data_IF_678528418948
#
_entry.id   IF_678528418948
#
_cell.length_a   1.000
_cell.length_b   1.000
_cell.length_c   1.000
_cell.angle_alpha   90.00
_cell.angle_beta   90.00
_cell.angle_gamma   90.00
#
_symmetry.space_group_name_H-M   'P 1'
#
loop_
_entity.id
_entity.type
_entity.pdbx_description
1 polymer ?
#
# COMPACT_ATOMS: atom_id res chain seq x y z
N UNK A 1 -9.83 3.37 -6.36
CA UNK A 1 -11.14 2.87 -5.68
C UNK A 1 -11.13 1.55 -4.82
N UNK A 2 -10.61 0.48 -4.92
CA UNK A 2 -10.94 -0.99 -3.94
C UNK A 2 -10.23 -0.28 -2.86
N UNK A 3 -9.07 0.24 -3.11
CA UNK A 3 -8.10 0.67 -1.60
C UNK A 3 -9.21 1.31 -0.70
N UNK A 4 -9.79 2.31 -0.99
CA UNK A 4 -10.40 3.87 -0.17
C UNK A 4 -11.49 2.63 -0.15
N UNK A 5 -12.42 1.82 -0.67
CA UNK A 5 -13.91 1.30 -0.24
C UNK A 5 -13.47 0.05 0.83
N UNK A 6 -12.07 -0.90 0.78
CA UNK A 6 -11.37 -1.41 1.95
C UNK A 6 -11.45 -0.49 3.00
N UNK A 7 -10.90 0.47 2.81
CA UNK A 7 -10.29 1.56 4.55
C UNK A 7 -12.12 1.68 4.94
N UNK A 8 -12.91 2.06 3.74
CA UNK A 8 -14.40 2.42 4.41
C UNK A 8 -14.92 1.16 5.28
N UNK A 9 -14.45 -0.07 4.87
CA UNK A 9 -15.06 -1.43 5.61
C UNK A 9 -14.47 -1.33 6.55
N UNK A 10 -12.99 -1.28 7.05
CA UNK A 10 -12.29 -1.37 7.82
C UNK A 10 -12.47 -0.48 9.06
N UNK A 11 -13.25 0.81 8.82
CA UNK A 11 -13.44 1.88 9.48
C UNK A 11 -15.06 1.82 9.92
N UNK A 12 -15.78 0.64 9.68
CA UNK A 12 -17.22 1.20 9.36
C UNK A 12 -17.78 0.59 11.04
N UNK A 13 -18.26 1.51 11.58
CA UNK A 13 -18.68 1.21 13.13
C UNK A 13 -17.65 1.54 14.05
N UNK A 14 -16.71 2.51 13.69
CA UNK A 14 -15.61 2.34 14.82
C UNK A 14 -15.52 3.71 15.27
N UNK A 15 -16.75 4.34 14.81
CA UNK A 15 -17.21 5.91 15.38
C UNK A 15 -15.97 7.11 14.43
N UNK A 16 -15.40 6.76 13.39
CA UNK A 16 -14.96 7.60 12.76
C UNK A 16 -15.51 8.75 11.75
N UNK A 17 -17.02 8.20 11.38
CA UNK A 17 -17.72 9.28 10.60
C UNK A 17 -18.06 9.77 11.66
N UNK A 18 -18.55 9.45 12.73
CA UNK A 18 -19.24 10.41 13.84
C UNK A 18 -18.37 11.34 14.02
N UNK A 19 -16.63 10.97 14.37
CA UNK A 19 -15.90 11.99 14.41
C UNK A 19 -15.90 13.01 13.77
N UNK A 20 -15.70 12.55 12.80
CA UNK A 20 -15.75 13.55 11.64
C UNK A 20 -17.17 14.77 11.57
N UNK A 21 -17.95 13.98 11.98
CA UNK A 21 -19.03 15.33 12.11
C UNK A 21 -19.27 16.18 13.29
N UNK A 22 -18.68 15.42 14.24
CA UNK A 22 -18.31 16.32 16.08
C UNK A 22 -17.64 17.05 16.24
N UNK A 23 -16.61 16.65 15.03
CA UNK A 23 -15.32 17.80 14.85
C UNK A 23 -15.74 19.28 13.60
N UNK A 24 -16.96 19.25 13.24
CA UNK A 24 -17.38 19.75 12.16
C UNK A 24 -16.85 20.01 10.68
N UNK A 25 -16.22 18.44 10.42
CA UNK A 25 -15.35 18.73 9.11
C UNK A 25 -15.83 18.40 7.52
N UNK A 26 -17.34 17.75 8.16
CA UNK A 26 -18.53 16.92 7.24
C UNK A 26 -20.06 16.97 8.10
N UNK A 27 -20.58 16.85 7.30
CA UNK A 27 -21.79 16.35 7.36
C UNK A 27 -22.16 15.04 7.61
N UNK A 28 -23.16 14.55 8.41
CA UNK A 28 -23.89 12.79 8.45
C UNK A 28 -23.69 11.93 7.05
N UNK A 29 -24.55 12.84 5.88
CA UNK A 29 -24.61 12.24 4.80
C UNK A 29 -23.18 12.26 4.00
N UNK A 30 -22.42 13.29 4.28
CA UNK A 30 -20.59 13.13 3.74
C UNK A 30 -19.74 12.08 4.50
N UNK A 31 -20.14 12.08 5.62
CA UNK A 31 -18.88 10.94 6.26
C UNK A 31 -19.15 10.13 5.52
N UNK A 32 -20.76 9.43 5.69
CA UNK A 32 -21.47 8.00 5.05
C UNK A 32 -20.83 8.26 4.16
N UNK A 33 -20.81 8.99 3.06
CA UNK A 33 -20.31 8.68 1.89
C UNK A 33 -18.68 8.16 1.79
N UNK A 34 -18.21 8.75 2.81
CA UNK A 34 -16.46 8.34 2.43
C UNK A 34 -16.46 6.80 2.57
N UNK A 35 -17.44 6.09 3.72
CA UNK A 35 -16.92 4.92 4.16
C UNK A 35 -17.30 4.10 2.83
N UNK A 36 -18.16 4.18 1.88
CA UNK A 36 -18.45 3.93 0.80
C UNK A 36 -17.61 4.07 -0.60
N UNK A 37 -16.47 5.04 -0.36
CA UNK A 37 -15.90 5.58 -1.03
C UNK A 37 -16.66 6.37 -2.27
N UNK A 38 -17.81 6.54 -2.16
CA UNK A 38 -18.64 7.27 -3.44
C UNK A 38 -18.24 8.08 -4.28
N UNK A 39 -17.50 9.24 -3.94
CA UNK A 39 -16.40 10.25 -4.31
C UNK A 39 -15.16 9.79 -4.19
N UNK A 40 -14.48 9.66 -4.68
CA UNK A 40 -13.03 9.46 -4.97
C UNK A 40 -12.43 10.77 -3.90
N UNK A 41 -11.89 11.60 -4.59
CA UNK A 41 -11.62 13.37 -4.51
C UNK A 41 -11.69 13.64 -2.80
N UNK A 42 -13.16 13.77 -2.16
CA UNK A 42 -13.79 14.02 -1.26
C UNK A 42 -13.33 12.99 -0.16
N UNK A 43 -13.63 11.23 -0.69
CA UNK A 43 -12.82 10.19 0.70
C UNK A 43 -11.48 10.31 0.52
N UNK A 44 -10.76 10.46 -0.42
CA UNK A 44 -9.58 10.44 -0.40
C UNK A 44 -8.97 11.89 0.80
N UNK A 45 -9.88 13.28 0.64
CA UNK A 45 -9.09 14.31 1.38
C UNK A 45 -9.50 13.89 3.12
N UNK A 46 -10.88 13.22 2.59
CA UNK A 46 -11.19 12.86 4.22
C UNK A 46 -10.44 11.42 5.09
N UNK A 47 -9.95 10.78 4.49
CA UNK A 47 -8.68 10.03 4.60
C UNK A 47 -6.91 10.60 5.05
N UNK A 48 -6.52 11.54 4.07
CA UNK A 48 -5.50 12.52 4.44
C UNK A 48 -5.98 12.96 5.70
N UNK A 49 -7.03 13.85 6.12
CA UNK A 49 -7.37 14.44 7.45
C UNK A 49 -7.43 13.13 8.69
N UNK A 50 -7.55 12.43 8.24
CA UNK A 50 -7.36 11.45 9.72
C UNK A 50 -5.72 10.48 9.94
N UNK A 51 -5.55 10.76 8.42
CA UNK A 51 -4.28 10.18 8.89
C UNK A 51 -3.03 11.61 9.49
N UNK A 52 -3.12 12.04 9.01
CA UNK A 52 -2.84 13.72 9.97
C UNK A 52 -3.02 13.96 10.97
N UNK A 53 -4.71 13.85 11.45
CA UNK A 53 -4.67 13.78 13.04
C UNK A 53 -4.53 12.79 13.46
N UNK A 54 -4.54 11.53 13.29
CA UNK A 54 -4.14 10.31 13.68
C UNK A 54 -2.39 10.76 14.04
N UNK A 55 -1.87 10.90 13.36
CA UNK A 55 0.19 11.24 13.72
C UNK A 55 0.22 12.57 14.45
N UNK A 56 -0.78 13.34 14.48
CA UNK A 56 -0.86 14.31 15.40
C UNK A 56 -1.22 13.93 16.61
N UNK A 57 -2.04 13.13 17.24
CA UNK A 57 -2.44 12.77 18.37
C UNK A 57 -1.28 11.48 18.79
N UNK A 58 -0.84 10.90 18.12
CA UNK A 58 0.21 10.14 18.68
C UNK A 58 1.28 10.96 19.29
N UNK A 59 1.56 11.97 18.22
CA UNK A 59 2.94 12.38 19.00
C UNK A 59 2.55 13.54 20.19
N UNK A 60 1.28 13.97 20.34
CA UNK A 60 0.79 14.67 21.68
C UNK A 60 0.58 13.41 22.55
N UNK A 61 0.50 12.48 22.76
CA UNK A 61 0.43 11.60 23.68
C UNK A 61 1.60 11.39 23.81
N UNK A 62 2.61 11.19 22.66
CA UNK A 62 4.32 10.62 23.32
C UNK A 62 4.77 12.18 24.12
N UNK A 63 4.23 13.18 23.60
CA UNK A 63 4.85 14.38 24.18
C UNK A 63 4.55 14.29 25.71
N UNK A 64 3.00 14.15 26.55
CA UNK A 64 2.77 13.81 27.47
C UNK A 64 3.82 12.52 28.15
N UNK A 65 3.36 11.38 27.45
CA UNK A 65 4.80 10.44 28.11
C UNK A 65 6.13 10.45 28.56
N UNK A 66 6.75 11.64 27.72
CA UNK A 66 7.94 12.54 27.69
C UNK A 66 8.03 13.23 28.84
N UNK A 67 7.37 14.11 29.32
CA UNK A 67 7.10 14.63 30.41
C UNK A 67 7.03 14.40 31.45
N UNK A 68 5.93 13.02 31.36
CA UNK A 68 5.78 12.14 32.70
C UNK A 68 7.63 11.32 33.32
N UNK A 69 7.95 10.83 31.94
CA UNK A 69 8.76 9.91 32.18
C UNK A 69 10.28 11.00 32.67
N UNK A 70 10.63 11.88 32.37
CA UNK A 70 11.66 13.03 32.62
C UNK A 70 10.92 13.23 34.44
N UNK A 71 9.82 13.42 34.80
CA UNK A 71 9.10 13.88 36.11
C UNK A 71 9.44 12.34 37.07
N UNK A 72 9.45 11.62 36.41
CA UNK A 72 9.85 10.51 37.35
C UNK A 72 11.43 9.74 37.58
N UNK A 73 12.47 10.60 36.42
CA UNK A 73 14.12 10.83 36.40
C UNK A 73 14.35 9.45 35.66
N UNK A 74 13.42 8.86 34.62
CA UNK A 74 13.56 7.43 33.62
C UNK A 74 13.56 9.04 32.36
N UNK A 75 14.35 7.69 31.44
CA UNK A 75 14.97 8.23 30.18
C UNK A 75 13.71 7.86 29.29
N UNK A 76 12.93 8.68 28.67
CA UNK A 76 11.99 7.86 27.46
C UNK A 76 12.15 7.10 26.36
N UNK A 77 11.48 6.14 26.07
CA UNK A 77 11.56 5.60 25.43
C UNK A 77 11.72 6.20 23.40
N UNK A 78 12.39 6.12 22.40
CA UNK A 78 12.26 6.49 21.47
C UNK A 78 10.65 6.36 21.20
N UNK A 79 10.68 7.38 19.76
CA UNK A 79 9.06 7.10 19.52
C UNK A 79 8.50 6.15 18.61
N UNK A 80 9.06 5.32 18.06
CA UNK A 80 8.62 4.01 17.50
C UNK A 80 8.62 3.08 18.41
N UNK A 81 9.29 2.62 19.44
CA UNK A 81 9.50 1.84 20.37
C UNK A 81 8.19 1.93 21.58
N UNK A 82 8.15 2.86 21.77
CA UNK A 82 6.90 3.35 22.42
C UNK A 82 5.81 3.45 21.88
N UNK A 83 5.48 3.62 20.58
CA UNK A 83 4.38 3.08 19.71
C UNK A 83 4.33 1.47 19.83
N UNK A 84 4.84 0.99 19.41
CA UNK A 84 4.88 -0.62 19.73
C UNK A 84 4.27 -0.68 20.48
N UNK A 85 5.27 -0.81 22.19
CA UNK A 85 4.69 -1.18 23.48
C UNK A 85 3.33 -0.59 23.88
N UNK A 86 3.25 0.67 23.15
CA UNK A 86 1.48 1.13 23.26
C UNK A 86 0.61 0.79 22.78
N UNK A 87 0.55 -0.16 21.47
CA UNK A 87 0.19 -0.48 20.34
C UNK A 87 -0.15 -1.93 21.36
N UNK A 88 0.89 -2.75 21.75
CA UNK A 88 0.64 -4.26 22.37
C UNK A 88 -0.06 -3.96 23.79
N UNK A 89 -0.16 -3.12 24.59
CA UNK A 89 -0.74 -2.48 25.87
C UNK A 89 -2.12 -2.08 25.94
N UNK A 90 -2.79 -1.67 24.47
CA UNK A 90 -3.91 -0.79 24.44
C UNK A 90 -4.50 -1.01 22.84
N UNK A 91 -5.67 -2.01 23.17
CA UNK A 91 -6.22 -2.28 21.94
C UNK A 91 -6.56 -1.23 20.95
N UNK A 92 -7.03 0.01 21.79
CA UNK A 92 -7.31 1.13 21.19
C UNK A 92 -6.61 1.69 20.21
N UNK A 93 -5.21 1.70 21.08
CA UNK A 93 -4.30 2.65 20.45
C UNK A 93 -3.67 1.58 19.56
N UNK A 94 -3.50 0.19 19.58
CA UNK A 94 -3.33 -0.21 18.39
C UNK A 94 -4.21 -0.38 17.15
N UNK A 95 -5.79 -0.27 17.34
CA UNK A 95 -6.30 -0.23 16.06
C UNK A 95 -5.97 1.65 15.25
N UNK A 96 -5.72 2.74 16.04
CA UNK A 96 -5.86 3.57 15.36
C UNK A 96 -4.34 3.68 14.79
N UNK A 97 -3.90 2.96 15.32
CA UNK A 97 -1.95 3.13 14.79
C UNK A 97 -2.18 1.93 13.54
N UNK A 98 -2.87 1.00 13.29
CA UNK A 98 -3.11 0.01 12.38
C UNK A 98 -3.54 0.64 11.28
N UNK A 99 -4.49 1.56 11.68
CA UNK A 99 -5.62 2.39 10.84
C UNK A 99 -4.61 3.81 10.22
N UNK A 100 -3.71 4.62 10.72
CA UNK A 100 -2.82 5.54 10.25
C UNK A 100 -1.99 4.82 9.57
N UNK A 101 -1.26 3.28 9.36
CA UNK A 101 -0.32 2.46 8.83
C UNK A 101 -1.64 2.53 7.59
N UNK A 102 -2.78 1.64 7.75
CA UNK A 102 -3.47 1.12 6.45
C UNK A 102 -3.88 2.71 5.23
N UNK A 103 -4.09 3.91 6.23
CA UNK A 103 -4.21 4.93 5.14
C UNK A 103 -2.62 5.79 4.63
N UNK A 104 -2.02 5.40 5.17
CA UNK A 104 -0.40 5.98 4.42
C UNK A 104 -0.04 4.61 3.48
N UNK A 105 -0.49 3.64 3.76
CA UNK A 105 -0.13 2.62 2.51
C UNK A 105 -1.05 2.72 1.18
N UNK A 106 -2.23 3.27 1.50
CA UNK A 106 -3.12 3.64 0.22
C UNK A 106 -2.78 5.18 -0.01
N UNK A 107 -1.88 5.63 0.58
CA UNK A 107 -1.59 7.22 0.08
C UNK A 107 -0.15 6.52 -0.81
N UNK A 108 0.42 5.88 -0.39
CA UNK A 108 1.60 5.34 -0.92
C UNK A 108 1.30 4.85 -2.52
N UNK A 109 0.00 3.39 -2.27
CA UNK A 109 -0.03 3.27 -3.69
C UNK A 109 -0.77 4.34 -4.62
N UNK A 110 -1.56 5.43 -4.21
CA UNK A 110 -2.13 6.30 -4.98
C UNK A 110 -0.80 7.35 -5.50
N UNK A 111 0.16 7.94 -5.11
CA UNK A 111 1.47 8.27 -5.02
C UNK A 111 1.85 7.43 -6.46
N UNK A 112 2.54 6.04 -6.03
CA UNK A 112 3.12 5.39 -6.93
C UNK A 112 2.33 5.17 -8.33
N UNK A 113 0.99 5.16 -8.69
CA UNK A 113 -0.12 5.11 -9.51
C UNK A 113 0.12 6.82 -10.30
N UNK A 114 0.68 7.63 -9.54
CA UNK A 114 0.59 9.22 -10.00
C UNK A 114 1.70 9.19 -11.00
N UNK A 115 2.85 9.21 -10.17
CA UNK A 115 4.65 8.96 -10.23
C UNK A 115 4.94 8.02 -11.64
N UNK A 116 4.08 7.24 -11.66
CA UNK A 116 4.06 6.20 -12.49
C UNK A 116 5.72 5.18 -12.00
N UNK A 117 6.13 5.15 -10.82
CA UNK A 117 6.83 4.79 -10.10
C UNK A 117 6.28 2.87 -10.16
N UNK A 118 7.15 2.21 -10.73
CA UNK A 118 6.96 0.63 -10.43
C UNK A 118 6.95 -0.35 -9.22
N UNK A 119 8.17 0.09 -8.50
CA UNK A 119 8.67 -0.80 -7.46
C UNK A 119 7.98 -0.25 -6.27
N UNK A 120 7.21 1.32 -6.51
CA UNK A 120 6.68 1.42 -5.34
C UNK A 120 4.97 0.93 -5.38
N UNK A 121 4.60 0.73 -6.48
CA UNK A 121 3.54 0.44 -6.98
C UNK A 121 3.38 -1.04 -6.62
N UNK A 122 4.83 -2.15 -6.89
CA UNK A 122 4.51 -3.24 -6.32
C UNK A 122 4.68 -3.28 -4.17
N UNK A 123 5.11 -2.51 -4.00
CA UNK A 123 5.21 -2.57 -2.35
C UNK A 123 4.11 -2.37 -1.66
N UNK A 124 3.76 -1.03 -2.25
CA UNK A 124 2.43 -0.74 -1.84
C UNK A 124 1.19 -1.63 -2.25
N UNK A 125 1.26 -2.32 -3.14
CA UNK A 125 0.19 -3.62 -3.46
C UNK A 125 0.80 -4.92 -2.44
N UNK A 126 1.40 -5.14 -2.32
CA UNK A 126 1.59 -5.94 -1.51
C UNK A 126 1.47 -5.65 -0.14
N UNK A 127 1.73 -4.87 0.67
CA UNK A 127 1.18 -4.05 2.13
C UNK A 127 -0.65 -4.33 1.43
N UNK A 128 -1.35 -3.52 0.62
CA UNK A 128 -2.56 -3.64 0.64
C UNK A 128 -2.86 -4.77 0.15
N UNK A 129 -2.23 -5.70 0.13
CA UNK A 129 -2.98 -7.16 -0.42
C UNK A 129 -3.49 -8.02 0.54
N UNK A 130 -2.75 -8.33 1.79
CA UNK A 130 -3.33 -8.62 2.98
C UNK A 130 -4.66 -8.04 3.38
N UNK A 131 -5.16 -6.86 3.37
CA UNK A 131 -6.29 -6.12 3.73
C UNK A 131 -7.16 -6.29 2.89
N UNK A 132 -6.99 -6.31 1.41
CA UNK A 132 -7.56 -6.77 0.38
C UNK A 132 -8.61 -8.13 0.63
N UNK A 133 -7.98 -9.47 1.15
CA UNK A 133 -8.23 -10.75 1.43
C UNK A 133 -9.31 -10.26 2.87
N UNK A 134 -8.63 -9.80 3.74
CA UNK A 134 -9.13 -9.57 4.74
C UNK A 134 -10.24 -9.47 5.05
N UNK A 135 -10.92 -8.07 4.03
CA UNK A 135 -12.11 -7.22 4.13
C UNK A 135 -12.62 -7.27 3.05
N UNK A 136 -12.65 -8.79 2.08
CA UNK A 136 -12.94 -9.31 1.12
C UNK A 136 -13.26 -8.47 0.00
N UNK A 137 -12.44 -7.56 -0.24
CA UNK A 137 -12.31 -6.92 -1.54
C UNK A 137 -11.56 -7.82 -2.61
N UNK A 138 -11.61 -8.31 -2.72
CA UNK A 138 -11.12 -9.14 -4.11
C UNK A 138 -10.60 -8.81 -5.72
N UNK A 139 -11.85 -7.57 -5.66
CA UNK A 139 -11.56 -7.20 -7.31
C UNK A 139 -10.63 -5.93 -7.23
N UNK A 140 -9.14 -6.06 -6.28
CA UNK A 140 -8.87 -4.84 -6.38
C UNK A 140 -7.79 -4.71 -7.72
N UNK A 141 -7.86 -5.78 -8.60
CA UNK A 141 -7.51 -6.41 -10.00
C UNK A 141 -7.43 -5.63 -11.18
N UNK A 142 -8.35 -4.81 -10.75
CA UNK A 142 -9.36 -3.76 -11.81
C UNK A 142 -8.38 -2.64 -11.90
N UNK A 143 -7.78 -1.96 -10.90
CA UNK A 143 -6.68 -1.12 -10.52
C UNK A 143 -5.61 -1.50 -12.33
N UNK A 144 -5.09 -2.77 -12.71
CA UNK A 144 -4.29 -3.34 -13.57
C UNK A 144 -4.31 -2.76 -14.71
N UNK A 145 -5.45 -2.44 -15.13
CA UNK A 145 -6.00 -2.26 -16.65
C UNK A 145 -5.54 -0.50 -16.92
N UNK A 146 -5.46 -0.01 -15.72
CA UNK A 146 -4.81 1.66 -15.44
C UNK A 146 -3.72 1.46 -15.30
N UNK A 147 -3.00 0.78 -14.85
CA UNK A 147 -1.29 0.61 -14.15
C UNK A 147 -0.89 0.65 -15.81
N UNK A 148 -1.43 -0.57 -16.59
CA UNK A 148 -1.17 -1.24 -17.80
C UNK A 148 -1.61 -0.13 -19.21
N UNK A 149 -2.15 1.34 -18.86
CA UNK A 149 -2.36 1.86 -19.42
C UNK A 149 -1.16 2.94 -20.30
N UNK A 150 -0.57 3.46 -18.92
CA UNK A 150 0.88 3.62 -18.95
C UNK A 150 2.12 3.08 -19.67
N UNK A 151 2.94 3.52 -20.85
CA UNK A 151 4.10 3.23 -21.36
C UNK A 151 4.66 2.38 -20.33
N UNK A 152 5.34 3.38 -19.27
CA UNK A 152 6.38 3.64 -18.54
C UNK A 152 6.41 1.96 -17.62
N UNK A 153 5.35 1.89 -17.10
CA UNK A 153 4.42 1.09 -16.20
C UNK A 153 4.90 -0.39 -16.89
N UNK A 154 4.05 -0.35 -18.04
CA UNK A 154 4.27 -1.75 -18.91
C UNK A 154 5.61 -2.12 -19.40
N UNK A 155 6.93 -0.75 -19.38
CA UNK A 155 8.33 -1.41 -20.28
C UNK A 155 9.05 -2.31 -18.62
N UNK A 156 9.19 -1.20 -17.33
CA UNK A 156 9.59 -1.50 -16.52
C UNK A 156 8.54 -3.42 -15.72
N UNK A 157 7.66 -3.28 -15.83
CA UNK A 157 6.98 -4.80 -15.71
C UNK A 157 7.43 -5.72 -16.59
N UNK A 158 7.91 -5.16 -17.73
CA UNK A 158 8.39 -6.40 -18.72
C UNK A 158 9.51 -6.65 -18.43
N UNK A 159 10.52 -5.79 -18.16
CA UNK A 159 12.02 -5.79 -17.32
C UNK A 159 11.85 -6.24 -16.36
N UNK A 160 11.24 -5.97 -15.67
CA UNK A 160 10.95 -7.29 -14.35
C UNK A 160 10.48 -8.17 -14.51
N UNK A 161 9.82 -8.88 -15.16
CA UNK A 161 9.18 -10.37 -15.38
C UNK A 161 10.35 -11.12 -16.36
N UNK A 162 11.00 -10.29 -16.97
CA UNK A 162 11.96 -11.20 -17.99
C UNK A 162 13.09 -11.32 -16.97
N UNK A 163 13.22 -10.44 -16.56
CA UNK A 163 14.71 -10.89 -15.15
C UNK A 163 13.82 -12.27 -14.51
N UNK A 164 12.52 -12.03 -13.66
CA UNK A 164 12.21 -13.00 -13.00
C UNK A 164 12.50 -14.70 -13.44
N UNK A 165 11.56 -14.36 -14.95
CA UNK A 165 11.50 -15.49 -15.80
C UNK A 165 12.80 -16.44 -16.49
N UNK A 166 13.86 -15.25 -16.44
CA UNK A 166 15.56 -15.56 -16.77
C UNK A 166 16.11 -16.16 -15.37
N UNK A 167 15.49 -15.76 -14.19
CA UNK A 167 16.29 -16.73 -12.91
C UNK A 167 15.47 -18.11 -13.00
N UNK A 168 13.99 -18.05 -12.94
CA UNK A 168 12.91 -19.55 -12.84
C UNK A 168 13.60 -20.78 -14.36
N UNK A 169 14.02 -19.97 -15.07
CA UNK A 169 14.64 -20.86 -16.08
C UNK A 169 15.54 -21.60 -16.13
N UNK A 170 16.56 -20.75 -15.68
CA UNK A 170 18.01 -21.02 -15.72
C UNK A 170 18.08 -22.25 -14.53
N UNK A 171 16.79 -22.61 -13.90
CA UNK A 171 16.62 -23.61 -12.69
C UNK A 171 16.29 -24.71 -13.00
N UNK A 172 15.23 -24.80 -14.20
CA UNK A 172 14.75 -25.92 -14.64
C UNK A 172 15.18 -26.60 -16.01
N UNK A 173 16.19 -25.88 -16.48
CA UNK A 173 17.16 -26.43 -17.26
C UNK A 173 16.02 -26.31 -19.15
N UNK A 174 15.19 -25.15 -19.34
CA UNK A 174 14.36 -24.93 -20.05
C UNK A 174 15.08 -23.93 -20.83
N UNK A 175 14.44 -23.70 -22.11
CA UNK A 175 14.79 -23.05 -23.37
C UNK A 175 13.45 -21.83 -23.02
N UNK A 176 14.21 -20.24 -22.82
CA UNK A 176 13.45 -18.96 -22.79
C UNK A 176 13.63 -17.69 -23.79
N UNK A 177 13.29 -17.37 -24.73
CA UNK A 177 13.87 -16.87 -25.65
C UNK A 177 12.58 -15.45 -25.51
N UNK A 178 13.73 -14.35 -24.67
CA UNK A 178 13.06 -13.07 -24.43
C UNK A 178 13.42 -11.94 -24.85
N UNK A 179 12.98 -10.91 -25.69
CA UNK A 179 13.37 -9.96 -26.44
C UNK A 179 12.95 -8.77 -25.40
N UNK A 180 13.99 -8.12 -24.73
CA UNK A 180 14.07 -7.46 -23.80
C UNK A 180 15.50 -6.60 -24.05
N UNK A 181 15.23 -5.57 -24.55
CA UNK A 181 15.73 -4.11 -25.44
C UNK A 181 16.39 -4.32 -26.46
N UNK A 182 17.56 -4.31 -26.79
CA UNK A 182 18.01 -4.24 -28.56
C UNK A 182 18.70 -5.62 -28.48
N UNK A 183 18.62 -6.24 -27.47
CA UNK A 183 19.67 -7.60 -27.96
C UNK A 183 18.78 -8.53 -27.63
N UNK A 184 18.56 -9.85 -28.39
CA UNK A 184 18.01 -10.81 -27.92
C UNK A 184 18.72 -11.86 -27.03
N UNK A 185 18.72 -11.83 -25.73
CA UNK A 185 19.82 -12.79 -25.23
C UNK A 185 19.46 -14.04 -25.60
N UNK A 186 19.70 -14.97 -26.60
CA UNK A 186 19.90 -16.28 -26.28
C UNK A 186 21.16 -17.14 -26.19
N UNK A 187 20.92 -17.90 -24.88
CA UNK A 187 21.84 -18.80 -24.47
C UNK A 187 21.66 -20.24 -24.99
N UNK A 188 22.80 -21.14 -25.50
CA UNK A 188 23.58 -20.90 -26.14
C UNK A 188 23.42 -21.57 -28.07
N UNK A 189 24.45 -21.22 -29.13
CA UNK A 189 24.15 -21.58 -30.08
C UNK A 189 23.31 -23.66 -30.24
N UNK A 190 22.28 -23.65 -31.30
CA UNK A 190 22.08 -25.12 -31.21
C UNK A 190 23.64 -25.30 -32.24
N UNK A 191 24.20 -26.47 -31.95
CA UNK A 191 25.13 -27.14 -32.20
C UNK A 191 24.66 -28.04 -33.49
N UNK A 192 23.42 -28.28 -33.77
CA UNK A 192 23.11 -29.32 -34.43
C UNK A 192 21.72 -28.72 -35.41
N UNK A 193 22.23 -27.98 -36.80
CA UNK A 193 21.42 -27.89 -37.43
C UNK A 193 21.21 -28.96 -38.43
N UNK A 194 21.39 -29.91 -38.40
CA UNK A 194 20.98 -31.01 -39.45
C UNK A 194 19.51 -31.92 -39.21
N UNK A 195 19.00 -31.16 -39.10
CA UNK A 195 17.29 -31.47 -38.95
C UNK A 195 16.57 -30.24 -39.25
N UNK A 196 17.16 -29.11 -39.79
CA UNK A 196 16.77 -27.89 -40.08
C UNK A 196 16.29 -28.72 -41.52
N UNK A 197 15.37 -29.30 -42.26
CA UNK A 197 14.91 -29.36 -43.80
C UNK A 197 15.36 -28.15 -44.16
N UNK A 198 15.07 -28.35 -45.72
CA UNK A 198 15.43 -27.26 -46.78
C UNK A 198 14.36 -26.43 -46.75
#
# INVERSE_FOLDING_TARGET
MAALRMAGSWLQGSGWAETLVQADITSPGTANSFLKAAHVTRTRRGHQITAATLNILQHKAYGKYTEDAQSDGHEPLEFGVWCQQRAECCPQFQYWATTLNLELSIFMFVRSLRESIFLLYMDALAELCQWFFALDHTHYSRNWQNFLRNGDNKEELFSFLSEQVMQLVVKESKQLVVTDKKQVLTVPPRKDTANLAP
#
